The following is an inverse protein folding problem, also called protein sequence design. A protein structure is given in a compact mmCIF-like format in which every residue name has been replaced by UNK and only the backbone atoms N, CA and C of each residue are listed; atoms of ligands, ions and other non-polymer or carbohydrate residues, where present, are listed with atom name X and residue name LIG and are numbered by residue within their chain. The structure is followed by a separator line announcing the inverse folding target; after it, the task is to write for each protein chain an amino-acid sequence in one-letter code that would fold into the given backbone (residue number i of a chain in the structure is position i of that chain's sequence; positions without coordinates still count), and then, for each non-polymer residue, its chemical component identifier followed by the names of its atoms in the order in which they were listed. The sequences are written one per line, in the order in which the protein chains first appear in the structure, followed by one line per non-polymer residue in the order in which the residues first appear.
data_IF_783135590240
#
_entry.id   IF_783135590240
#
_cell.length_a   1.000
_cell.length_b   1.000
_cell.length_c   1.000
_cell.angle_alpha   90.00
_cell.angle_beta   90.00
_cell.angle_gamma   90.00
#
_symmetry.space_group_name_H-M   'P 1'
#
loop_
_entity.id
_entity.type
_entity.pdbx_description
1 polymer ?
#
# COMPACT_ATOMS: atom_id res chain seq x y z
N UNK A 1 -10.45 7.40 -12.35
CA UNK A 1 -9.77 8.00 -13.55
C UNK A 1 -8.44 8.39 -13.58
N UNK A 2 -7.26 8.07 -13.49
CA UNK A 2 -5.95 8.77 -13.34
C UNK A 2 -5.28 9.88 -14.42
N UNK A 3 -4.83 10.47 -13.75
CA UNK A 3 -3.75 11.66 -14.59
C UNK A 3 -2.51 11.19 -14.03
N UNK A 4 -1.37 11.28 -15.06
CA UNK A 4 0.02 11.38 -14.77
C UNK A 4 0.35 12.68 -14.91
N UNK A 5 0.73 13.25 -13.82
CA UNK A 5 2.12 14.26 -14.11
C UNK A 5 3.58 14.18 -13.75
N UNK A 6 4.31 14.68 -14.97
CA UNK A 6 5.77 14.64 -14.26
C UNK A 6 5.91 15.33 -13.35
N UNK A 7 6.79 14.98 -12.67
CA UNK A 7 7.40 16.47 -11.59
C UNK A 7 8.89 15.54 -11.44
N UNK A 8 9.75 16.70 -10.61
CA UNK A 8 10.89 16.28 -10.57
C UNK A 8 11.40 16.57 -8.85
N UNK A 9 11.31 15.82 -8.00
CA UNK A 9 11.62 15.33 -6.93
C UNK A 9 13.07 15.03 -6.44
N UNK A 10 13.47 15.76 -5.00
CA UNK A 10 14.91 15.49 -4.72
C UNK A 10 14.17 14.35 -3.69
N UNK A 11 14.35 13.62 -3.58
CA UNK A 11 14.67 12.26 -2.36
C UNK A 11 14.55 12.85 -0.97
N UNK A 12 13.92 12.85 0.06
CA UNK A 12 13.67 12.56 1.50
C UNK A 12 15.10 12.51 1.88
N UNK A 13 15.79 13.49 2.76
CA UNK A 13 17.07 12.99 2.87
C UNK A 13 18.51 13.42 2.03
N UNK A 14 18.31 13.78 0.38
CA UNK A 14 19.46 14.33 -0.26
C UNK A 14 19.01 16.10 -0.19
N UNK A 15 20.49 15.98 -0.69
CA UNK A 15 21.09 17.45 -0.73
C UNK A 15 20.77 17.82 -2.29
N UNK A 16 20.15 18.84 -2.81
CA UNK A 16 19.78 19.38 -4.20
C UNK A 16 20.82 19.16 -5.25
N UNK A 17 22.02 19.20 -4.78
CA UNK A 17 23.36 18.87 -5.34
C UNK A 17 23.31 17.37 -5.94
N UNK A 18 22.53 16.37 -5.38
CA UNK A 18 22.79 15.01 -5.81
C UNK A 18 21.83 14.37 -6.41
N UNK A 19 20.36 14.41 -7.34
CA UNK A 19 19.71 14.21 -7.75
C UNK A 19 18.25 14.54 -7.80
N UNK A 20 18.37 15.84 -8.60
CA UNK A 20 16.68 15.81 -8.76
C UNK A 20 16.47 14.59 -9.77
N UNK A 21 15.68 13.58 -9.63
CA UNK A 21 15.05 12.88 -10.36
C UNK A 21 13.63 13.24 -11.14
N UNK A 22 13.59 12.62 -12.33
CA UNK A 22 12.31 13.10 -12.43
C UNK A 22 11.38 11.39 -11.52
N UNK A 23 10.32 12.27 -11.66
CA UNK A 23 9.10 11.34 -10.71
C UNK A 23 7.91 11.38 -11.60
N UNK A 24 7.16 10.30 -11.50
CA UNK A 24 5.98 10.58 -12.39
C UNK A 24 4.71 10.37 -11.13
N UNK A 25 4.13 11.67 -10.98
CA UNK A 25 2.83 11.14 -10.27
C UNK A 25 1.34 10.85 -10.73
N UNK A 26 0.59 10.16 -10.36
CA UNK A 26 -0.36 9.07 -10.86
C UNK A 26 -1.55 10.24 -9.88
N UNK A 27 -2.14 10.58 -10.02
CA UNK A 27 -3.24 11.77 -9.41
C UNK A 27 -4.45 11.35 -9.52
N UNK A 28 -5.51 11.41 -8.67
CA UNK A 28 -6.72 10.65 -9.00
C UNK A 28 -7.45 11.58 -10.06
N UNK A 29 -8.24 11.96 -10.94
CA UNK A 29 -8.64 12.76 -11.71
C UNK A 29 -9.60 13.78 -11.04
N UNK A 30 -10.11 13.43 -9.90
CA UNK A 30 -11.35 14.55 -9.18
C UNK A 30 -10.87 15.07 -8.08
N UNK A 31 -10.22 14.63 -7.72
CA UNK A 31 -9.29 14.68 -6.51
C UNK A 31 -8.12 16.22 -6.59
N UNK A 32 -7.64 15.61 -7.81
CA UNK A 32 -6.29 15.55 -8.37
C UNK A 32 -5.25 15.64 -7.33
N UNK A 33 -5.23 14.82 -6.41
CA UNK A 33 -4.42 14.42 -5.22
C UNK A 33 -3.41 12.91 -5.84
N UNK A 34 -2.14 12.96 -5.38
CA UNK A 34 -1.33 12.09 -5.91
C UNK A 34 -1.47 10.19 -5.46
N UNK A 35 -2.11 9.37 -5.99
CA UNK A 35 -1.98 8.27 -5.47
C UNK A 35 -0.89 7.59 -5.11
N UNK A 36 0.13 7.73 -6.51
CA UNK A 36 1.18 7.12 -6.90
C UNK A 36 2.26 7.66 -6.98
N UNK A 37 3.11 7.34 -6.35
CA UNK A 37 4.53 7.79 -6.87
C UNK A 37 5.37 6.82 -8.13
N UNK A 38 6.13 7.06 -9.67
CA UNK A 38 7.06 5.99 -9.96
C UNK A 38 8.52 6.58 -9.97
N UNK A 39 8.95 6.00 -9.22
CA UNK A 39 10.98 6.07 -9.70
C UNK A 39 11.27 5.14 -10.39
N UNK A 40 12.07 5.58 -11.38
CA UNK A 40 12.93 4.96 -12.14
C UNK A 40 14.64 4.62 -11.94
N UNK A 41 15.21 3.71 -11.60
CA UNK A 41 16.57 3.32 -11.19
C UNK A 41 17.23 2.75 -12.30
N UNK A 42 17.53 3.41 -13.67
CA UNK A 42 17.75 2.43 -14.92
C UNK A 42 17.08 1.32 -15.34
N UNK A 43 16.98 0.55 -15.19
CA UNK A 43 16.39 -0.42 -15.43
C UNK A 43 14.73 -1.19 -14.70
N UNK A 44 15.15 -0.95 -13.24
CA UNK A 44 14.21 -1.06 -12.25
C UNK A 44 13.12 0.25 -12.14
N UNK A 45 11.91 -0.07 -12.18
CA UNK A 45 10.93 1.02 -11.59
C UNK A 45 10.26 0.35 -10.35
N UNK A 46 10.21 1.53 -9.60
CA UNK A 46 9.78 1.12 -8.12
C UNK A 46 8.33 2.37 -8.07
N UNK A 47 7.01 1.60 -7.69
CA UNK A 47 5.54 2.18 -7.48
C UNK A 47 5.62 2.29 -6.51
N UNK A 48 5.32 3.43 -5.71
CA UNK A 48 5.02 4.02 -4.55
C UNK A 48 3.57 4.69 -4.58
N UNK A 49 2.68 4.03 -3.46
CA UNK A 49 1.58 4.77 -3.12
C UNK A 49 1.66 6.15 -2.61
N UNK A 50 1.47 7.05 -3.04
CA UNK A 50 1.39 8.70 -2.05
C UNK A 50 0.24 8.36 -1.01
N UNK A 51 -0.95 7.30 -1.24
CA UNK A 51 -2.02 7.63 -0.21
C UNK A 51 -0.91 6.97 1.11
N UNK A 52 -0.53 8.40 1.89
CA UNK A 52 -0.04 8.27 3.01
C UNK A 52 -0.97 7.99 3.98
N UNK A 53 -0.38 7.41 4.92
CA UNK A 53 0.04 7.96 6.27
C UNK A 53 -0.36 9.81 6.29
N UNK A 54 -1.78 10.12 5.80
CA UNK A 54 -1.82 11.64 6.25
C UNK A 54 -2.08 11.51 7.63
N UNK A 55 -1.00 12.00 8.70
CA UNK A 55 -1.16 11.47 10.05
C UNK A 55 -2.58 11.36 10.43
N UNK A 56 -3.46 10.67 10.29
CA UNK A 56 -4.46 10.55 10.79
C UNK A 56 -4.47 11.24 12.02
N UNK A 57 -5.09 12.22 12.11
CA UNK A 57 -5.30 12.79 13.84
C UNK A 57 -5.32 11.82 14.90
N UNK A 58 -5.17 11.99 16.16
CA UNK A 58 -5.76 11.28 17.18
C UNK A 58 -7.09 11.07 17.21
N UNK A 59 -7.77 11.63 17.24
CA UNK A 59 -9.04 11.35 16.92
C UNK A 59 -9.60 10.37 15.57
N UNK A 60 -8.93 10.81 14.32
CA UNK A 60 -9.11 9.95 13.67
C UNK A 60 -8.22 8.05 13.82
N UNK A 61 -7.73 8.26 14.66
CA UNK A 61 -6.85 7.00 14.75
C UNK A 61 -7.76 6.49 15.94
N UNK A 62 -8.35 6.75 16.92
CA UNK A 62 -9.76 6.66 17.95
C UNK A 62 -10.92 5.90 17.05
N UNK A 63 -11.41 6.92 16.47
CA UNK A 63 -12.71 6.52 15.36
C UNK A 63 -12.58 5.83 14.72
N UNK A 64 -11.24 5.00 14.29
CA UNK A 64 -11.15 3.65 13.11
C UNK A 64 -10.75 2.86 14.00
N UNK A 65 -10.21 2.57 15.11
CA UNK A 65 -10.19 1.85 16.42
C UNK A 65 -11.87 1.19 16.53
N UNK A 66 -12.39 2.27 16.91
CA UNK A 66 -14.00 1.93 17.24
C UNK A 66 -14.56 1.30 16.39
N UNK A 67 -14.42 2.11 14.97
CA UNK A 67 -15.02 1.63 14.18
C UNK A 67 -14.73 -0.54 13.62
N UNK A 68 -13.78 -0.20 13.76
CA UNK A 68 -13.07 -2.05 13.43
C UNK A 68 -13.58 -2.74 14.50
N UNK A 69 -13.68 -1.99 16.29
CA UNK A 69 -13.85 -2.66 16.72
C UNK A 69 -15.22 -3.29 16.93
N UNK A 70 -16.12 -2.51 16.08
CA UNK A 70 -17.99 -2.68 15.85
C UNK A 70 -17.77 -3.85 14.93
N UNK A 71 -17.38 -3.32 13.58
CA UNK A 71 -17.04 -4.43 12.66
C UNK A 71 -16.93 -5.98 13.14
N UNK A 72 -15.65 -5.65 14.02
CA UNK A 72 -15.19 -7.17 14.33
C UNK A 72 -16.55 -8.02 14.66
N UNK A 73 -17.64 -7.34 15.33
CA UNK A 73 -19.21 -8.71 15.63
C UNK A 73 -19.67 -8.72 14.41
N UNK A 74 -19.70 -8.08 13.24
CA UNK A 74 -20.10 -8.79 11.79
C UNK A 74 -19.57 -9.33 10.65
N UNK A 75 -18.09 -9.24 10.71
CA UNK A 75 -16.92 -9.74 9.92
C UNK A 75 -15.99 -10.47 10.49
N UNK A 76 -15.74 -12.03 10.25
CA UNK A 76 -14.70 -12.41 10.65
C UNK A 76 -13.47 -12.29 10.56
N UNK A 77 -13.40 -11.83 9.53
CA UNK A 77 -12.26 -10.78 8.25
C UNK A 77 -11.57 -9.41 9.22
N UNK A 78 -10.26 -9.32 8.99
CA UNK A 78 -10.04 -8.10 9.51
C UNK A 78 -9.66 -7.63 8.40
N UNK A 79 -10.61 -5.74 8.21
CA UNK A 79 -10.77 -5.29 6.89
C UNK A 79 -9.91 -4.57 7.41
N UNK A 80 -9.63 -3.85 6.29
CA UNK A 80 -9.02 -2.40 6.18
C UNK A 80 -9.86 -1.74 5.69
N UNK A 81 -9.84 -0.55 6.62
CA UNK A 81 -10.49 0.42 6.79
C UNK A 81 -9.72 2.14 5.88
N UNK A 82 -10.77 2.62 5.13
CA UNK A 82 -10.25 3.93 4.48
C UNK A 82 -11.58 4.93 4.70
N UNK A 83 -11.46 6.58 4.94
CA UNK A 83 -12.07 7.15 5.17
C UNK A 83 -12.09 7.81 4.26
N UNK A 84 -13.39 7.51 3.15
CA UNK A 84 -13.63 8.87 2.42
C UNK A 84 -14.16 10.10 2.69
N UNK A 85 -14.71 10.65 4.11
CA UNK A 85 -15.45 11.49 4.36
C UNK A 85 -15.31 11.35 6.00
N UNK A 86 -16.10 12.62 6.67
CA UNK A 86 -16.30 12.10 7.97
C UNK A 86 -17.33 11.15 8.52
N UNK A 87 -18.38 10.97 7.29
CA UNK A 87 -19.59 9.81 7.74
C UNK A 87 -19.44 9.03 6.87
N UNK A 88 -18.25 8.60 5.86
CA UNK A 88 -18.48 7.60 5.01
C UNK A 88 -16.90 6.83 4.71
N UNK A 89 -17.07 5.37 4.73
CA UNK A 89 -15.70 4.48 4.84
C UNK A 89 -16.14 3.53 3.94
N UNK A 90 -14.85 3.67 3.10
CA UNK A 90 -14.15 2.14 2.17
C UNK A 90 -13.95 0.82 3.13
N UNK A 91 -14.86 -0.04 2.91
CA UNK A 91 -14.12 -1.52 3.98
C UNK A 91 -13.70 -2.23 2.36
N UNK A 92 -12.37 -2.28 2.74
CA UNK A 92 -11.32 -3.84 1.67
C UNK A 92 -11.51 -4.86 2.75
N UNK A 93 -12.45 -5.68 2.00
CA UNK A 93 -12.64 -7.59 2.30
C UNK A 93 -12.33 -8.27 1.46
N UNK A 94 -12.32 -9.79 2.08
CA UNK A 94 -11.67 -10.71 1.21
C UNK A 94 -13.22 -10.96 -0.15
N UNK A 95 -12.83 -11.12 -1.23
CA UNK A 95 -14.12 -11.09 -1.94
C UNK A 95 -15.53 -12.06 -1.55
N UNK A 96 -15.41 -13.15 -1.17
CA UNK A 96 -16.01 -14.10 -0.65
C UNK A 96 -16.65 -13.79 0.80
N UNK A 97 -16.23 -12.78 1.26
CA UNK A 97 -16.96 -11.88 2.36
C UNK A 97 -17.80 -11.00 2.12
N UNK A 98 -17.81 -10.48 0.98
CA UNK A 98 -18.03 -9.24 0.25
C UNK A 98 -20.15 -9.67 0.20
N UNK A 99 -20.34 -10.51 -0.64
CA UNK A 99 -21.71 -10.88 -0.42
C UNK A 99 -22.73 -11.35 0.99
N UNK A 100 -21.63 -11.77 2.33
CA UNK A 100 -22.32 -11.80 3.63
C UNK A 100 -22.54 -10.58 4.44
N UNK A 101 -21.12 -9.54 4.16
CA UNK A 101 -21.61 -8.43 4.80
C UNK A 101 -22.96 -7.25 3.71
N UNK A 102 -22.96 -7.52 2.67
CA UNK A 102 -23.51 -6.79 1.97
C UNK A 102 -25.26 -7.50 2.62
N UNK A 103 -25.36 -8.91 2.35
CA UNK A 103 -26.25 -9.92 2.73
C UNK A 103 -27.39 -9.50 1.21
N UNK A 104 -28.21 -10.13 1.62
CA UNK A 104 -29.56 -10.20 0.76
C UNK A 104 -30.63 -8.88 0.50
N UNK A 105 -29.79 -8.32 -0.83
CA UNK A 105 -30.52 -7.14 -0.67
C UNK A 105 -30.56 -5.60 -0.29
N UNK A 106 -29.16 -6.08 0.30
CA UNK A 106 -28.67 -4.63 1.45
C UNK A 106 -28.93 -5.02 2.55
N UNK A 107 -30.00 -5.86 3.14
CA UNK A 107 -30.53 -6.22 4.73
C UNK A 107 -29.01 -5.81 5.76
N UNK A 108 -27.95 -6.38 5.28
CA UNK A 108 -27.01 -6.73 6.27
C UNK A 108 -26.04 -5.33 6.42
N UNK A 109 -25.65 -4.97 5.28
CA UNK A 109 -24.78 -3.08 5.38
C UNK A 109 -26.04 -2.39 6.31
N UNK A 110 -27.05 -2.26 5.44
CA UNK A 110 -28.29 -1.12 5.93
C UNK A 110 -27.88 -1.04 7.46
N UNK A 111 -27.80 -2.54 8.21
CA UNK A 111 -27.97 -2.50 9.82
C UNK A 111 -26.89 -2.46 10.16
N UNK A 112 -25.68 -2.29 9.63
CA UNK A 112 -24.73 -2.05 10.01
C UNK A 112 -24.18 -0.78 10.01
N UNK A 113 -24.48 0.19 9.07
CA UNK A 113 -24.47 1.37 8.47
C UNK A 113 -25.55 2.26 9.61
N UNK A 114 -26.75 1.81 10.19
CA UNK A 114 -27.44 2.46 11.09
C UNK A 114 -26.68 2.25 12.58
N UNK A 115 -26.26 1.19 12.81
CA UNK A 115 -25.75 0.23 14.27
C UNK A 115 -24.41 1.76 14.42
N UNK A 116 -23.41 1.47 12.92
CA UNK A 116 -22.40 2.37 13.23
C UNK A 116 -22.27 3.86 12.95
N UNK A 117 -23.71 4.09 12.63
CA UNK A 117 -24.00 5.58 11.87
C UNK A 117 -23.17 6.09 11.37
N UNK A 118 -22.54 5.66 10.38
CA UNK A 118 -21.47 5.98 9.05
C UNK A 118 -21.92 4.93 7.90
N UNK A 119 -22.11 5.63 6.95
CA UNK A 119 -22.19 5.06 5.11
C UNK A 119 -20.93 3.74 4.82
N UNK A 120 -21.18 3.12 4.32
CA UNK A 120 -20.09 2.06 4.34
C UNK A 120 -20.49 1.31 2.95
N UNK A 121 -19.23 1.75 2.16
CA UNK A 121 -18.89 1.13 1.19
C UNK A 121 -17.76 0.24 1.00
N UNK A 122 -18.55 -1.13 0.21
CA UNK A 122 -17.78 -2.81 0.62
C UNK A 122 -17.30 -2.43 -0.90
N UNK A 123 -15.83 -3.26 -0.68
CA UNK A 123 -15.05 -3.32 -1.67
C UNK A 123 -14.65 -4.74 -1.76
N UNK A 124 -14.10 -5.70 -2.89
CA UNK A 124 -13.18 -6.13 -2.94
C UNK A 124 -11.76 -5.58 -2.54
N UNK A 125 -10.94 -6.44 -1.24
CA UNK A 125 -9.87 -6.41 -1.25
C UNK A 125 -9.31 -7.31 -2.12
N UNK A 126 -8.64 -6.33 -2.80
CA UNK A 126 -7.26 -7.20 -4.27
C UNK A 126 -6.99 -8.39 -3.35
N UNK A 127 -7.11 -9.52 -3.76
CA UNK A 127 -6.52 -10.29 -3.17
C UNK A 127 -5.00 -10.53 -3.67
N UNK A 128 -4.01 -10.09 -2.91
CA UNK A 128 -2.57 -10.44 -3.21
C UNK A 128 -2.38 -11.81 -3.61
N UNK A 129 -3.31 -12.54 -4.98
CA UNK A 129 -3.37 -13.89 -5.32
C UNK A 129 -1.48 -14.15 -5.60
N UNK A 130 -0.84 -13.35 -5.63
CA UNK A 130 0.77 -13.68 -6.13
C UNK A 130 0.98 -14.62 -4.86
N UNK A 131 1.95 -15.67 -5.28
CA UNK A 131 2.38 -16.57 -4.43
C UNK A 131 3.90 -16.18 -4.24
N UNK A 132 3.68 -16.36 -2.93
CA UNK A 132 4.59 -15.89 -1.89
C UNK A 132 6.71 -15.91 -2.58
N UNK A 133 7.38 -15.52 -2.69
CA UNK A 133 8.83 -15.87 -2.84
C UNK A 133 9.83 -15.22 -2.12
N UNK A 134 11.10 -16.31 -1.98
CA UNK A 134 12.24 -16.38 -0.71
C UNK A 134 12.76 -15.00 -1.17
N UNK A 135 13.20 -14.50 -0.46
CA UNK A 135 14.32 -13.08 -0.69
C UNK A 135 15.21 -12.95 0.57
N UNK A 136 16.21 -11.92 -0.27
CA UNK A 136 17.31 -11.72 0.94
C UNK A 136 17.59 -10.37 1.10
N UNK A 137 17.62 -9.71 2.12
CA UNK A 137 17.86 -7.91 2.26
C UNK A 137 19.42 -7.85 2.68
N UNK A 138 19.94 -7.04 1.68
CA UNK A 138 21.64 -6.94 2.22
C UNK A 138 22.06 -4.90 1.92
N UNK A 139 22.52 -4.90 3.05
CA UNK A 139 22.69 -3.18 3.21
C UNK A 139 24.16 -3.05 2.06
N UNK A 140 23.65 -2.23 1.00
CA UNK A 140 25.37 -2.14 -0.06
C UNK A 140 25.74 -0.43 0.13
N UNK A 141 26.68 -0.24 0.36
CA UNK A 141 26.61 1.47 0.61
C UNK A 141 25.28 2.07 1.35
N UNK A 142 25.00 2.73 0.01
CA UNK A 142 23.70 3.88 0.12
C UNK A 142 22.25 3.39 0.03
N UNK A 143 22.33 1.67 -0.31
CA UNK A 143 21.01 1.13 -0.85
C UNK A 143 21.17 0.02 0.14
N UNK A 144 20.01 -0.30 0.35
CA UNK A 144 19.52 -1.30 0.68
C UNK A 144 18.98 -2.35 -0.46
N UNK A 145 19.18 -3.63 -0.68
CA UNK A 145 19.03 -4.37 -2.04
C UNK A 145 17.98 -5.69 -1.41
N UNK A 146 16.92 -5.86 -1.88
CA UNK A 146 16.17 -7.04 -2.07
C UNK A 146 16.65 -7.91 -2.97
N UNK A 147 17.14 -8.90 -2.65
CA UNK A 147 17.40 -10.08 -3.45
C UNK A 147 16.39 -11.05 -3.70
N UNK A 148 15.52 -11.50 -4.97
CA UNK A 148 14.71 -12.55 -4.90
C UNK A 148 14.91 -13.40 -6.00
N UNK A 149 15.91 -13.22 -6.36
CA UNK A 149 16.82 -14.31 -7.16
C UNK A 149 16.90 -13.88 -8.93
N UNK A 150 17.83 -14.35 -9.81
CA UNK A 150 18.03 -13.99 -10.89
C UNK A 150 16.88 -14.72 -11.67
N UNK A 151 16.04 -15.59 -11.42
CA UNK A 151 15.13 -16.20 -11.94
C UNK A 151 13.55 -15.21 -12.26
N UNK A 152 13.60 -14.27 -11.54
CA UNK A 152 12.38 -13.36 -11.71
C UNK A 152 12.87 -11.90 -12.28
N UNK A 153 13.84 -12.26 -13.02
CA UNK A 153 14.78 -11.18 -13.88
C UNK A 153 13.38 -10.31 -14.64
N UNK A 154 12.84 -9.35 -14.68
CA UNK A 154 11.90 -8.79 -15.55
C UNK A 154 10.77 -8.54 -15.09
N UNK A 155 10.44 -9.14 -14.05
CA UNK A 155 8.98 -9.48 -13.59
C UNK A 155 8.76 -8.46 -12.56
N UNK A 156 7.51 -8.04 -12.60
CA UNK A 156 6.74 -7.32 -11.66
C UNK A 156 6.29 -8.04 -9.74
N UNK A 157 7.16 -7.57 -8.86
CA UNK A 157 6.48 -8.07 -7.50
C UNK A 157 6.15 -6.96 -6.77
N UNK A 158 5.10 -7.52 -5.71
CA UNK A 158 4.70 -6.57 -4.97
C UNK A 158 4.93 -7.22 -3.40
N UNK A 159 5.65 -6.00 -2.42
CA UNK A 159 7.08 -6.20 -1.84
C UNK A 159 5.55 -5.67 -0.08
N UNK A 160 5.19 -6.34 0.40
CA UNK A 160 4.14 -6.33 1.36
C UNK A 160 4.43 -6.71 2.73
N UNK A 161 3.44 -6.00 4.00
CA UNK A 161 4.29 -6.17 5.79
C UNK A 161 2.69 -6.89 6.14
N UNK A 162 2.97 -7.90 5.99
CA UNK A 162 1.42 -8.81 6.38
C UNK A 162 0.38 -8.34 5.35
N UNK A 163 -0.69 -7.43 5.64
CA UNK A 163 -1.76 -7.36 4.52
C UNK A 163 -1.53 -5.67 3.71
N UNK A 164 -0.67 -5.15 4.65
CA UNK A 164 0.07 -3.63 3.89
C UNK A 164 0.48 -3.60 3.18
N UNK A 165 -0.28 -3.22 1.45
CA UNK A 165 0.87 -2.57 0.69
C UNK A 165 2.17 -1.97 0.81
N UNK A 166 3.11 -2.25 0.79
CA UNK A 166 4.61 -1.15 0.71
C UNK A 166 4.91 -0.84 -0.31
N UNK A 167 4.90 -1.07 -1.65
CA UNK A 167 5.47 -1.40 -2.98
C UNK A 167 5.13 -2.11 -3.77
N UNK A 168 4.85 -1.75 -5.79
CA UNK A 168 5.29 -2.97 -6.33
C UNK A 168 7.02 -2.25 -6.85
N UNK A 169 7.48 -3.08 -7.30
CA UNK A 169 8.89 -2.78 -8.44
C UNK A 169 8.83 -4.23 -9.29
N UNK A 170 9.68 -3.85 -10.57
CA UNK A 170 9.90 -4.62 -11.85
C UNK A 170 11.57 -5.02 -11.09
N UNK A 171 11.87 -6.34 -10.99
CA UNK A 171 12.80 -7.09 -10.60
C UNK A 171 14.10 -7.00 -11.92
N UNK A 172 14.97 -6.02 -11.46
CA UNK A 172 16.27 -5.72 -11.88
C UNK A 172 16.58 -6.82 -12.45
N UNK A 173 17.61 -6.92 -13.31
CA UNK A 173 18.87 -7.91 -14.33
C UNK A 173 19.02 -9.17 -13.47
N UNK A 174 19.81 -8.49 -12.38
CA UNK A 174 20.47 -9.56 -11.51
C UNK A 174 19.49 -9.96 -10.27
N UNK A 175 18.20 -10.05 -10.59
CA UNK A 175 17.47 -10.62 -9.17
C UNK A 175 16.62 -9.66 -7.88
N UNK A 176 17.24 -8.20 -8.75
CA UNK A 176 17.43 -7.49 -6.84
C UNK A 176 16.47 -5.98 -7.43
N UNK A 177 16.18 -5.40 -6.21
CA UNK A 177 15.12 -4.62 -6.15
C UNK A 177 15.86 -3.46 -4.91
N UNK A 178 16.33 -2.32 -5.42
CA UNK A 178 17.29 -1.63 -5.18
C UNK A 178 16.56 -0.51 -4.66
N UNK A 179 16.78 -0.41 -2.67
CA UNK A 179 16.08 1.21 -2.77
C UNK A 179 17.11 1.96 -1.79
N UNK A 180 16.81 2.91 -1.95
CA UNK A 180 17.81 3.94 -1.17
C UNK A 180 18.10 4.16 0.29
N UNK A 181 18.62 4.33 1.28
CA UNK A 181 18.81 3.84 2.68
C UNK A 181 18.03 4.80 3.42
N UNK A 182 18.49 5.97 3.00
CA UNK A 182 17.82 7.10 3.60
C UNK A 182 16.89 7.31 3.14
N UNK A 183 15.54 6.33 2.96
CA UNK A 183 14.21 6.48 2.89
C UNK A 183 13.48 6.36 3.97
N UNK A 184 11.93 6.76 3.51
CA UNK A 184 10.45 6.02 5.30
C UNK A 184 10.82 4.84 4.67
N UNK A 185 10.30 4.55 3.02
CA UNK A 185 10.09 3.06 2.30
C UNK A 185 11.22 2.27 3.04
N UNK A 186 12.21 2.71 2.89
CA UNK A 186 13.21 1.51 3.32
C UNK A 186 13.34 1.53 4.85
N UNK A 187 13.01 2.29 5.71
CA UNK A 187 12.53 1.80 7.09
C UNK A 187 11.37 1.14 7.27
N UNK A 188 10.28 0.99 6.33
CA UNK A 188 8.95 0.05 6.80
C UNK A 188 9.65 -1.11 6.11
N UNK A 189 10.49 -1.39 5.15
CA UNK A 189 10.89 -2.41 4.65
C UNK A 189 11.82 -3.19 5.70
N UNK A 190 12.54 -2.50 6.21
CA UNK A 190 13.68 -3.27 7.38
C UNK A 190 13.06 -3.70 8.68
N UNK A 191 11.68 -2.70 8.90
CA UNK A 191 11.28 -2.87 10.28
C UNK A 191 10.45 -4.18 10.29
N UNK A 192 9.49 -4.29 8.57
CA UNK A 192 8.86 -5.20 8.28
C UNK A 192 9.66 -6.74 8.49
N UNK A 193 11.18 -6.37 7.60
CA UNK A 193 11.59 -7.97 7.87
C UNK A 193 12.59 -8.47 9.18
N UNK A 194 12.57 -7.08 10.39
CA UNK A 194 13.33 -7.79 11.31
C UNK A 194 11.91 -8.10 12.65
N UNK A 195 10.59 -7.86 11.86
CA UNK A 195 9.83 -8.01 12.76
C UNK A 195 9.09 -9.35 11.66
N UNK A 196 9.52 -10.35 10.72
CA UNK A 196 9.42 -11.39 10.38
C UNK A 196 7.77 -11.09 9.48
N UNK A 197 7.97 -9.78 9.05
CA UNK A 197 6.56 -9.67 8.38
C UNK A 197 6.22 -9.20 7.32
N UNK A 198 7.55 -8.79 6.68
CA UNK A 198 7.92 -8.76 5.12
C UNK A 198 7.67 -10.29 3.96
N UNK A 199 6.68 -9.56 3.25
CA UNK A 199 6.75 -10.80 2.39
C UNK A 199 6.82 -9.68 0.92
N UNK A 200 7.34 -10.70 -0.20
CA UNK A 200 7.42 -10.26 -1.22
C UNK A 200 6.51 -11.44 -2.21
N UNK A 201 5.75 -10.64 -3.22
CA UNK A 201 5.17 -11.85 -3.89
C UNK A 201 5.09 -11.39 -5.04
N UNK A 202 4.63 -12.65 -6.11
CA UNK A 202 4.48 -12.46 -7.55
C UNK A 202 3.45 -13.01 -8.26
#
# INVERSE_FOLDING_TARGET
VYRLQLTVKVPAGMTEEDLARPVIEILDFESNEPEYEVYTYGEETVVVPTSDEQEETGAEKLARKQIEYQLRQYIDADPKIEFLSDNHIKLLVPEDEISHIIGKGGENIDRIEDEIGIDITVEPRGELTKDEIDYQIEERGKSVVIDVGTEFSGEDVDVVRGDEFLFAATVGKKGEISLTKESDLTDKVLNAHATGKLEVRI
#
